data_IF_845924406176
#
_entry.id   IF_845924406176
#
_cell.length_a   1.000
_cell.length_b   1.000
_cell.length_c   1.000
_cell.angle_alpha   90.00
_cell.angle_beta   90.00
_cell.angle_gamma   90.00
#
_symmetry.space_group_name_H-M   'P 1'
#
loop_
_entity.id
_entity.type
_entity.pdbx_description
1 polymer ?
#
# COMPACT_ATOMS: atom_id res chain seq x y z
N UNK A 1 16.56 21.30 13.79
CA UNK A 1 15.11 22.27 13.90
C UNK A 1 14.46 21.54 15.16
N UNK A 2 14.41 21.25 16.09
CA UNK A 2 13.33 20.88 16.96
C UNK A 2 11.76 21.29 16.87
N UNK A 3 10.89 21.05 16.32
CA UNK A 3 9.77 21.66 15.58
C UNK A 3 8.99 21.20 17.02
N UNK A 4 8.86 22.89 17.74
CA UNK A 4 8.08 23.16 18.89
C UNK A 4 6.67 23.34 18.48
N UNK A 5 6.01 21.67 19.19
CA UNK A 5 4.66 22.07 18.82
C UNK A 5 3.83 22.59 19.91
N UNK A 6 4.37 22.91 21.03
CA UNK A 6 4.10 24.12 22.20
C UNK A 6 3.64 25.11 21.78
N UNK A 7 4.70 25.70 20.88
CA UNK A 7 5.09 26.94 20.49
C UNK A 7 3.16 27.19 19.30
N UNK A 8 3.53 26.19 18.60
CA UNK A 8 2.40 26.66 17.65
C UNK A 8 1.05 26.21 18.39
N UNK A 9 1.01 25.59 19.35
CA UNK A 9 -0.85 24.90 20.35
C UNK A 9 -0.75 26.53 20.88
N UNK A 10 0.13 26.98 21.29
CA UNK A 10 -0.34 27.92 22.49
C UNK A 10 0.01 29.26 21.48
N UNK A 11 0.41 29.78 20.42
CA UNK A 11 -0.20 31.01 19.24
C UNK A 11 -1.69 30.48 19.07
N UNK A 12 -1.74 29.39 18.80
CA UNK A 12 -3.34 28.51 18.30
C UNK A 12 -4.08 29.47 19.66
N UNK A 13 -4.21 29.38 20.65
CA UNK A 13 -5.06 29.10 22.05
C UNK A 13 -4.96 30.77 22.21
N UNK A 14 -3.94 31.77 22.10
CA UNK A 14 -3.50 32.89 22.38
C UNK A 14 -4.89 34.31 21.54
N UNK A 15 -4.60 33.21 20.22
CA UNK A 15 -5.60 34.04 18.87
C UNK A 15 -6.68 33.62 19.07
N UNK A 16 -7.26 32.31 19.64
CA UNK A 16 -8.79 32.16 20.27
C UNK A 16 -9.32 32.63 21.47
N UNK A 17 -8.30 33.16 22.21
CA UNK A 17 -8.77 34.13 23.55
C UNK A 17 -8.64 35.83 23.31
N UNK A 18 -8.27 36.21 21.81
CA UNK A 18 -8.10 37.40 21.74
C UNK A 18 -5.99 38.29 22.39
N UNK A 19 -5.42 37.01 22.15
CA UNK A 19 -4.08 37.74 22.62
C UNK A 19 -3.35 37.74 20.99
N UNK A 20 -3.29 39.44 20.87
CA UNK A 20 -2.69 39.65 19.84
C UNK A 20 -1.25 39.88 19.10
N UNK A 21 -0.34 39.07 19.93
CA UNK A 21 1.14 39.61 19.80
C UNK A 21 1.98 38.27 19.08
N UNK A 22 1.15 37.45 18.46
CA UNK A 22 1.83 36.14 18.09
C UNK A 22 0.86 35.77 16.34
N UNK A 23 -0.20 37.09 16.08
CA UNK A 23 -0.55 36.47 14.75
C UNK A 23 0.18 36.45 13.40
N UNK A 24 1.62 36.91 13.34
CA UNK A 24 1.78 36.58 11.81
C UNK A 24 2.73 35.78 11.59
N UNK A 25 3.46 35.27 13.13
CA UNK A 25 4.16 33.61 12.56
C UNK A 25 3.34 32.70 12.49
N UNK A 26 1.89 32.29 12.62
CA UNK A 26 1.00 31.58 12.60
C UNK A 26 0.29 32.21 11.04
N UNK A 27 -0.11 33.17 10.59
CA UNK A 27 -0.43 33.36 9.53
C UNK A 27 0.40 32.91 8.21
N UNK A 28 1.83 33.40 8.57
CA UNK A 28 2.90 33.03 7.70
C UNK A 28 2.84 31.58 7.75
N UNK A 29 3.46 30.89 8.82
CA UNK A 29 3.22 29.50 9.14
C UNK A 29 2.17 28.39 7.49
N UNK A 30 0.81 29.59 8.08
CA UNK A 30 -0.11 28.77 7.38
C UNK A 30 -0.01 29.12 5.86
N UNK A 31 0.06 30.47 5.46
CA UNK A 31 0.10 31.04 4.16
C UNK A 31 1.62 30.29 3.16
N UNK A 32 2.76 29.71 3.99
CA UNK A 32 3.76 28.79 3.82
C UNK A 32 3.38 27.53 3.47
N UNK A 33 2.37 27.04 3.69
CA UNK A 33 1.98 25.58 4.27
C UNK A 33 1.17 25.99 2.74
N UNK A 34 0.22 26.52 2.59
CA UNK A 34 -0.70 26.96 1.39
C UNK A 34 0.44 27.02 -0.11
N UNK A 35 1.03 27.74 0.06
CA UNK A 35 1.85 27.97 -1.33
C UNK A 35 2.77 26.66 -1.26
N UNK A 36 3.13 25.58 -0.41
CA UNK A 36 3.74 24.62 -0.92
C UNK A 36 3.17 23.45 -1.42
N UNK A 37 1.80 23.53 -0.54
CA UNK A 37 0.80 22.60 -1.10
C UNK A 37 0.29 22.77 -2.69
N UNK A 38 0.17 24.01 -3.01
CA UNK A 38 -0.05 24.50 -4.01
C UNK A 38 1.13 24.47 -5.11
N UNK A 39 2.09 24.74 -5.12
CA UNK A 39 3.37 24.12 -5.95
C UNK A 39 3.44 22.72 -5.96
N UNK A 40 3.09 21.72 -5.23
CA UNK A 40 2.74 20.23 -5.35
C UNK A 40 1.60 20.19 -6.08
N UNK A 41 0.58 20.83 -6.45
CA UNK A 41 -0.37 20.24 -6.86
C UNK A 41 -0.71 20.58 -8.55
N UNK A 42 0.16 22.05 -8.87
CA UNK A 42 0.58 22.17 -9.95
C UNK A 42 1.70 21.63 -10.43
N UNK A 43 2.17 21.06 -10.00
CA UNK A 43 3.42 20.11 -10.58
C UNK A 43 2.94 18.27 -10.50
N UNK A 44 1.78 18.73 -9.76
CA UNK A 44 0.94 16.93 -10.32
C UNK A 44 0.99 16.70 -11.63
N UNK A 45 1.59 15.66 -12.29
CA UNK A 45 0.95 15.41 -13.74
C UNK A 45 -0.16 14.20 -13.37
N UNK A 46 -1.37 14.21 -13.74
CA UNK A 46 -2.50 13.61 -13.98
C UNK A 46 -2.68 13.26 -15.56
N UNK A 47 -1.89 13.35 -16.16
CA UNK A 47 -1.62 12.77 -17.77
C UNK A 47 -2.15 11.06 -17.80
N UNK A 48 -0.84 10.38 -16.83
CA UNK A 48 -1.33 8.85 -16.56
C UNK A 48 -2.60 8.47 -16.63
N UNK A 49 -3.33 9.14 -15.93
CA UNK A 49 -4.53 8.69 -14.83
C UNK A 49 -5.58 9.34 -15.86
N UNK A 50 -5.35 10.16 -16.88
CA UNK A 50 -6.91 10.64 -17.82
C UNK A 50 -7.44 9.62 -18.91
N UNK A 51 -6.54 8.65 -19.02
CA UNK A 51 -6.77 7.37 -20.07
C UNK A 51 -8.57 6.71 -18.99
N UNK A 52 -8.11 6.30 -17.97
CA UNK A 52 -9.08 6.03 -16.90
C UNK A 52 -10.00 6.86 -16.28
N UNK A 53 -9.54 8.08 -16.32
CA UNK A 53 -10.63 9.52 -15.53
C UNK A 53 -11.70 9.76 -16.15
N UNK A 54 -11.58 9.36 -17.55
CA UNK A 54 -12.19 9.56 -18.91
C UNK A 54 -13.29 9.04 -19.20
N UNK A 55 -12.70 7.54 -18.88
CA UNK A 55 -13.74 6.48 -18.90
C UNK A 55 -15.72 6.65 -18.45
N UNK A 56 -15.55 7.62 -17.50
CA UNK A 56 -16.28 7.80 -16.16
C UNK A 56 -16.95 9.37 -16.40
N UNK A 57 -16.77 9.90 -17.90
CA UNK A 57 -17.42 11.07 -18.26
C UNK A 57 -17.91 11.09 -19.42
N UNK A 58 -19.37 11.61 -19.62
CA UNK A 58 -19.86 11.23 -20.50
C UNK A 58 -19.97 12.88 -22.19
N UNK A 59 -19.05 13.20 -21.47
CA UNK A 59 -18.94 13.95 -21.90
C UNK A 59 -17.34 14.54 -22.31
N UNK A 60 -16.47 15.00 -23.33
CA UNK A 60 -15.58 15.13 -23.41
C UNK A 60 -14.34 16.46 -22.68
N UNK A 61 -13.31 16.26 -22.30
CA UNK A 61 -12.84 16.67 -21.30
C UNK A 61 -13.17 18.32 -21.51
N UNK A 62 -13.08 19.21 -20.32
CA UNK A 62 -13.09 20.91 -20.66
C UNK A 62 -14.57 20.97 -21.18
N UNK A 63 -15.92 20.23 -21.38
CA UNK A 63 -17.15 20.37 -21.77
C UNK A 63 -17.71 19.92 -20.39
N UNK A 64 -17.06 19.62 -18.93
CA UNK A 64 -17.99 19.15 -17.78
C UNK A 64 -18.10 20.58 -16.62
N UNK A 65 -19.04 20.69 -16.12
CA UNK A 65 -19.59 21.68 -15.17
C UNK A 65 -18.31 21.99 -14.28
N UNK A 66 -17.33 21.40 -13.70
CA UNK A 66 -16.53 21.23 -13.03
C UNK A 66 -15.25 20.53 -13.52
N UNK A 67 -14.22 20.76 -14.13
CA UNK A 67 -13.11 20.42 -14.53
C UNK A 67 -12.50 19.18 -13.86
N UNK A 68 -12.58 18.02 -14.40
CA UNK A 68 -12.33 16.66 -13.36
C UNK A 68 -10.75 16.40 -13.16
N UNK A 69 -9.79 17.54 -13.52
CA UNK A 69 -8.49 17.21 -13.14
C UNK A 69 -8.70 17.73 -11.60
N UNK A 70 -9.42 19.20 -11.57
CA UNK A 70 -9.36 19.86 -10.51
C UNK A 70 -10.12 18.84 -9.21
N UNK A 71 -11.05 18.46 -9.93
CA UNK A 71 -11.93 17.42 -8.64
C UNK A 71 -11.09 16.14 -8.66
N UNK A 72 -10.08 15.73 -9.25
CA UNK A 72 -9.77 14.70 -9.02
C UNK A 72 -8.25 15.76 -7.68
N UNK A 73 -7.60 16.50 -7.84
CA UNK A 73 -6.67 17.19 -7.27
C UNK A 73 -7.25 17.40 -6.12
N UNK A 74 -8.64 17.74 -6.11
CA UNK A 74 -9.64 17.82 -4.99
C UNK A 74 -9.25 16.93 -3.95
N UNK A 75 -9.56 16.14 -4.23
CA UNK A 75 -9.62 14.85 -3.25
C UNK A 75 -8.13 14.56 -2.85
N UNK A 76 -6.97 14.35 -3.49
CA UNK A 76 -5.64 14.47 -2.89
C UNK A 76 -5.64 15.56 -1.83
N UNK A 77 -6.02 16.98 -2.35
CA UNK A 77 -5.36 18.27 -1.14
C UNK A 77 -6.77 18.03 -0.33
N UNK A 78 -7.85 17.20 -0.13
CA UNK A 78 -8.74 16.90 1.10
C UNK A 78 -8.22 15.74 2.08
N UNK A 79 -7.44 15.00 1.35
CA UNK A 79 -6.61 14.15 2.16
C UNK A 79 -5.42 14.40 3.07
N UNK A 80 -4.74 15.57 2.59
CA UNK A 80 -3.48 15.76 2.81
C UNK A 80 -3.76 16.66 4.06
N UNK A 81 -4.61 17.63 3.87
CA UNK A 81 -5.44 18.26 4.87
C UNK A 81 -6.31 17.49 5.80
N UNK A 82 -6.33 16.63 5.82
CA UNK A 82 -7.12 16.06 6.59
C UNK A 82 -8.58 16.19 6.62
N UNK A 83 -9.42 16.82 6.00
CA UNK A 83 -11.19 16.57 5.91
C UNK A 83 -11.44 15.98 5.29
N UNK A 84 -12.04 15.47 6.82
CA UNK A 84 -13.02 14.22 6.55
C UNK A 84 -14.31 14.03 5.64
N UNK A 85 -15.24 15.37 6.24
CA UNK A 85 -16.30 15.66 5.34
C UNK A 85 -16.40 16.14 4.08
N UNK A 86 -17.46 16.27 2.85
CA UNK A 86 -17.33 16.79 1.87
C UNK A 86 -18.11 18.40 2.20
N UNK A 87 -19.09 18.58 2.46
CA UNK A 87 -19.25 19.67 3.54
C UNK A 87 -18.66 20.61 4.30
N UNK A 88 -17.61 19.96 4.98
CA UNK A 88 -16.08 20.94 4.97
C UNK A 88 -15.58 21.41 4.29
N UNK A 89 -15.43 20.32 3.04
CA UNK A 89 -14.63 20.45 1.69
C UNK A 89 -14.88 21.79 0.78
N UNK A 90 -16.10 21.75 0.94
CA UNK A 90 -17.18 23.04 -0.03
C UNK A 90 -17.20 24.27 1.29
N UNK A 91 -17.33 24.05 1.99
CA UNK A 91 -17.00 25.66 3.19
C UNK A 91 -15.91 25.46 2.88
N UNK A 92 -14.98 25.05 3.34
CA UNK A 92 -13.36 25.94 3.28
C UNK A 92 -12.85 26.42 2.07
N UNK A 93 -13.66 25.71 0.59
CA UNK A 93 -12.90 26.20 -0.54
C UNK A 93 -14.07 27.45 -1.05
N UNK A 94 -15.13 26.99 -0.09
CA UNK A 94 -16.07 28.73 -0.35
C UNK A 94 -15.28 30.25 0.59
N UNK A 95 -14.66 29.91 1.42
CA UNK A 95 -13.91 30.36 2.75
C UNK A 95 -12.49 31.10 2.00
N UNK A 96 -11.56 29.89 1.39
CA UNK A 96 -10.46 30.02 0.32
C UNK A 96 -10.61 30.11 -1.28
N UNK A 97 -10.58 30.97 -1.51
CA UNK A 97 -11.31 30.85 -3.46
C UNK A 97 -10.09 30.52 -3.78
N UNK A 98 -8.74 31.09 -3.07
CA UNK A 98 -7.81 30.99 -4.60
C UNK A 98 -7.35 29.45 -4.18
N UNK A 99 -7.37 28.97 -3.15
CA UNK A 99 -7.34 27.61 -3.47
C UNK A 99 -8.16 26.54 -4.46
N UNK A 100 -9.03 26.93 -4.57
CA UNK A 100 -10.20 26.53 -5.01
C UNK A 100 -9.12 26.73 -6.62
N UNK A 101 -9.03 27.83 -7.06
CA UNK A 101 -8.37 28.43 -8.15
C UNK A 101 -7.02 27.51 -8.27
N UNK A 102 -6.14 27.66 -7.60
CA UNK A 102 -5.09 26.76 -8.06
C UNK A 102 -5.32 25.04 -7.70
N UNK A 103 -6.42 24.80 -7.41
CA UNK A 103 -6.71 23.60 -7.38
C UNK A 103 -7.25 23.36 -8.77
N UNK A 104 -7.61 24.16 -9.86
CA UNK A 104 -8.18 24.49 -11.07
C UNK A 104 -9.36 24.35 -11.47
N UNK A 105 -10.11 24.76 -10.59
CA UNK A 105 -11.83 25.31 -10.49
C UNK A 105 -11.63 26.70 -11.62
N UNK A 106 -12.82 26.21 -12.37
CA UNK A 106 -13.11 27.82 -13.20
C UNK A 106 -13.28 28.86 -12.35
N UNK A 107 -13.94 30.16 -13.10
CA UNK A 107 -13.55 31.42 -12.74
C UNK A 107 -15.24 31.40 -13.31
N UNK A 108 -15.94 32.44 -12.43
CA UNK A 108 -17.17 33.04 -13.35
C UNK A 108 -16.52 34.36 -13.89
N UNK A 109 -17.80 34.97 -14.70
CA UNK A 109 -17.77 36.35 -15.13
C UNK A 109 -17.34 37.61 -13.88
N UNK A 110 -17.23 37.29 -12.91
CA UNK A 110 -17.02 38.36 -11.70
C UNK A 110 -15.91 37.86 -11.20
N UNK A 111 -14.76 36.82 -11.62
CA UNK A 111 -13.67 36.64 -10.74
C UNK A 111 -13.67 35.64 -9.44
N UNK A 112 -15.09 35.31 -9.57
CA UNK A 112 -14.90 33.67 -8.35
C UNK A 112 -15.29 32.20 -8.85
N UNK A 113 -14.17 31.84 -7.80
CA UNK A 113 -14.13 30.44 -8.15
C UNK A 113 -15.59 29.23 -8.44
N UNK A 114 -15.87 28.88 -9.06
CA UNK A 114 -17.12 27.89 -9.49
C UNK A 114 -16.67 26.46 -8.71
N UNK A 115 -16.97 26.49 -7.34
CA UNK A 115 -16.60 25.58 -6.17
C UNK A 115 -17.81 24.39 -6.38
N UNK A 116 -17.40 23.29 -6.51
CA UNK A 116 -18.48 21.99 -6.48
C UNK A 116 -19.07 21.91 -5.15
N UNK A 117 -20.56 21.58 -4.77
CA UNK A 117 -20.93 21.62 -3.86
C UNK A 117 -20.36 20.08 -2.92
N UNK A 118 -21.09 19.78 -1.97
CA UNK A 118 -20.62 18.50 -1.21
C UNK A 118 -21.31 17.28 -1.56
N UNK A 119 -22.44 17.32 -2.40
CA UNK A 119 -23.04 16.19 -3.17
C UNK A 119 -22.30 15.97 -4.10
N UNK A 120 -21.86 16.75 -5.54
CA UNK A 120 -20.71 16.58 -6.48
C UNK A 120 -19.71 16.12 -5.74
N UNK A 121 -19.19 16.63 -5.42
CA UNK A 121 -18.36 16.06 -4.65
C UNK A 121 -17.80 14.46 -4.16
N UNK A 122 -18.88 14.44 -3.21
CA UNK A 122 -19.45 12.91 -3.07
C UNK A 122 -19.78 12.18 -3.82
N UNK A 123 -20.46 12.37 -5.05
CA UNK A 123 -20.67 11.59 -6.17
C UNK A 123 -19.65 11.27 -6.92
N UNK A 124 -18.79 12.69 -7.26
CA UNK A 124 -17.44 12.23 -8.14
C UNK A 124 -16.67 11.19 -7.64
N UNK A 125 -16.40 11.32 -6.12
CA UNK A 125 -15.53 10.21 -5.33
C UNK A 125 -16.35 8.84 -5.54
N UNK A 126 -17.73 8.78 -4.84
CA UNK A 126 -17.66 7.58 -4.59
C UNK A 126 -18.69 6.64 -5.38
N UNK A 127 -19.64 7.70 -6.37
CA UNK A 127 -20.20 6.95 -7.15
C UNK A 127 -19.86 6.67 -8.61
N UNK A 128 -19.40 8.15 -9.50
CA UNK A 128 -18.89 8.51 -10.40
C UNK A 128 -17.26 7.35 -10.70
N UNK A 129 -16.23 7.31 -9.86
CA UNK A 129 -15.18 7.09 -9.56
C UNK A 129 -15.52 5.05 -8.96
N UNK A 130 -15.98 5.60 -7.68
CA UNK A 130 -16.17 4.30 -7.11
C UNK A 130 -14.74 3.81 -6.75
N UNK A 131 -14.72 2.26 -6.16
CA UNK A 131 -13.39 1.63 -5.33
C UNK A 131 -12.46 1.05 -6.94
N UNK A 132 -14.05 0.24 -8.16
CA UNK A 132 -12.90 -0.35 -9.30
C UNK A 132 -12.06 0.98 -10.09
N UNK A 133 -12.60 2.60 -10.50
CA UNK A 133 -12.12 3.30 -11.09
C UNK A 133 -10.59 3.55 -10.61
N UNK A 134 -11.03 4.12 -8.59
CA UNK A 134 -9.87 4.47 -8.10
C UNK A 134 -8.74 3.53 -7.72
N UNK A 135 -9.07 1.89 -7.60
CA UNK A 135 -7.66 0.71 -7.54
C UNK A 135 -7.29 0.85 -9.04
N UNK A 136 -7.86 1.08 -10.11
CA UNK A 136 -7.42 0.89 -11.80
C UNK A 136 -6.18 2.20 -11.47
N UNK A 137 -6.82 3.40 -11.20
CA UNK A 137 -5.78 4.73 -10.98
C UNK A 137 -4.79 4.59 -9.81
N UNK A 138 -5.27 4.03 -9.01
CA UNK A 138 -3.87 3.55 -8.22
C UNK A 138 -2.67 2.41 -8.47
N UNK A 139 -3.23 1.91 -9.78
CA UNK A 139 -2.18 1.06 -10.34
C UNK A 139 -1.66 1.90 -11.35
N UNK A 140 -2.34 2.81 -12.04
CA UNK A 140 -1.88 3.32 -13.09
C UNK A 140 -0.44 4.28 -12.29
N UNK A 141 -0.52 5.17 -11.28
CA UNK A 141 0.44 5.72 -10.39
C UNK A 141 1.46 4.87 -10.39
N UNK A 142 0.98 3.24 -9.71
CA UNK A 142 2.15 2.11 -9.46
C UNK A 142 3.25 2.25 -10.47
N UNK A 143 2.50 2.17 -11.76
CA UNK A 143 3.17 1.66 -12.88
C UNK A 143 4.48 3.13 -13.37
N UNK A 144 3.26 4.31 -12.92
CA UNK A 144 4.37 5.43 -13.35
C UNK A 144 5.12 5.65 -12.32
N UNK A 145 5.24 5.31 -11.69
CA UNK A 145 6.49 6.01 -10.31
C UNK A 145 7.27 4.68 -10.32
N UNK A 146 6.83 3.38 -10.52
CA UNK A 146 8.21 2.44 -10.74
C UNK A 146 9.07 2.98 -12.20
N UNK A 147 8.36 3.77 -13.41
CA UNK A 147 8.80 3.46 -14.70
C UNK A 147 9.38 4.61 -14.39
N UNK A 148 9.05 5.73 -13.76
CA UNK A 148 10.25 7.11 -13.46
C UNK A 148 11.45 6.69 -12.60
N UNK A 149 11.10 5.60 -11.32
CA UNK A 149 12.13 5.35 -10.47
C UNK A 149 12.95 5.12 -11.33
N UNK A 150 12.64 3.41 -12.46
CA UNK A 150 13.94 3.15 -13.13
C UNK A 150 14.86 4.02 -14.07
N UNK A 151 13.82 5.07 -14.67
CA UNK A 151 14.92 6.34 -15.25
C UNK A 151 15.21 6.81 -14.43
N UNK A 152 15.92 7.27 -13.31
CA UNK A 152 16.55 7.77 -12.55
C UNK A 152 17.70 6.49 -11.48
N UNK A 153 17.43 5.38 -12.00
CA UNK A 153 17.91 4.66 -11.78
C UNK A 153 17.68 3.33 -9.72
N UNK A 154 16.92 3.63 -10.06
CA UNK A 154 16.03 3.36 -8.73
C UNK A 154 15.15 2.30 -8.97
N UNK A 155 15.36 1.06 -7.99
CA UNK A 155 14.70 -0.14 -8.63
C UNK A 155 13.18 -0.16 -7.54
N UNK A 156 12.44 0.52 -7.85
CA UNK A 156 11.08 0.28 -6.37
C UNK A 156 10.45 -0.63 -6.93
N UNK A 157 9.99 -1.26 -5.63
CA UNK A 157 9.63 -2.78 -5.73
C UNK A 157 11.10 -3.74 -5.70
N UNK A 158 11.86 -3.47 -5.52
CA UNK A 158 13.15 -4.96 -5.56
C UNK A 158 12.86 -5.59 -4.20
N UNK A 159 12.99 -4.62 -3.32
CA UNK A 159 12.45 -5.31 -1.87
C UNK A 159 10.85 -4.87 -1.06
N UNK A 160 10.02 -5.86 -1.08
CA UNK A 160 8.78 -5.43 -0.80
C UNK A 160 8.60 -6.40 0.04
N UNK A 161 7.73 -5.38 1.14
CA UNK A 161 7.38 -5.75 2.33
C UNK A 161 5.68 -5.75 2.47
N UNK A 162 5.24 -6.75 2.80
CA UNK A 162 3.84 -6.97 3.04
C UNK A 162 3.02 -7.11 4.77
N UNK A 163 2.41 -6.33 5.20
CA UNK A 163 1.86 -6.07 6.18
C UNK A 163 0.60 -5.41 6.42
N UNK A 164 -0.21 -5.92 7.65
CA UNK A 164 -1.18 -5.71 7.76
C UNK A 164 -1.70 -4.98 9.35
N UNK A 165 -2.37 -3.61 8.96
CA UNK A 165 -2.81 -2.92 9.92
C UNK A 165 -3.94 -2.85 10.49
N UNK A 166 -4.69 -2.68 11.96
CA UNK A 166 -6.06 -2.79 12.15
C UNK A 166 -6.69 -1.51 11.91
N UNK A 167 -7.89 -1.39 11.62
CA UNK A 167 -8.42 0.02 11.41
C UNK A 167 -10.04 -0.31 12.39
N UNK A 168 -9.78 0.68 13.19
CA UNK A 168 -10.77 -0.07 14.48
C UNK A 168 -11.54 1.26 14.21
N UNK A 169 -13.41 0.36 13.61
CA UNK A 169 -14.26 0.64 13.18
C UNK A 169 -16.14 0.80 14.14
N UNK A 170 -15.93 1.03 15.23
CA UNK A 170 -16.41 0.38 16.44
C UNK A 170 -18.33 0.76 16.37
N UNK A 171 -18.63 0.98 15.24
CA UNK A 171 -19.86 1.93 15.00
C UNK A 171 -20.54 1.25 13.88
N UNK A 172 -19.26 0.60 13.12
CA UNK A 172 -19.34 0.17 11.72
C UNK A 172 -19.85 -1.44 11.45
N UNK A 173 -20.92 -2.11 10.84
CA UNK A 173 -21.54 -3.40 10.58
C UNK A 173 -20.27 -3.97 9.74
N UNK A 174 -19.31 -3.41 9.02
CA UNK A 174 -18.71 -3.84 8.37
C UNK A 174 -17.25 -4.43 9.06
N UNK A 175 -17.45 -4.00 10.45
CA UNK A 175 -16.36 -4.93 11.32
C UNK A 175 -16.72 -5.95 12.31
N UNK A 176 -15.43 -6.99 12.45
CA UNK A 176 -15.78 -7.97 12.85
C UNK A 176 -14.92 -7.64 14.24
N UNK A 177 -15.46 -8.40 15.46
CA UNK A 177 -14.80 -8.52 17.04
C UNK A 177 -13.36 -8.84 17.38
N UNK A 178 -11.96 -8.61 17.24
CA UNK A 178 -10.98 -9.19 17.33
C UNK A 178 -10.76 -9.40 18.46
N UNK A 179 -10.73 -10.36 19.09
CA UNK A 179 -10.27 -11.25 20.77
C UNK A 179 -8.86 -10.51 21.20
N UNK A 180 -8.19 -10.61 20.09
CA UNK A 180 -6.85 -10.10 20.20
C UNK A 180 -6.72 -8.70 20.79
N UNK A 181 -7.11 -7.66 19.31
CA UNK A 181 -7.11 -6.50 19.63
C UNK A 181 -8.24 -5.84 20.51
N UNK A 182 -9.04 -6.62 21.21
CA UNK A 182 -10.25 -6.62 22.08
C UNK A 182 -10.86 -5.34 21.22
N UNK A 183 -10.80 -4.97 20.50
CA UNK A 183 -11.85 -4.14 19.26
C UNK A 183 -12.45 -4.47 18.16
N UNK A 184 -13.77 -3.54 17.87
CA UNK A 184 -14.12 -4.02 16.78
C UNK A 184 -13.51 -3.28 15.14
N UNK A 185 -13.30 -4.22 14.32
CA UNK A 185 -12.12 -3.49 13.88
C UNK A 185 -12.21 -4.33 12.05
N UNK A 186 -11.56 -3.60 11.03
CA UNK A 186 -11.20 -4.57 9.79
C UNK A 186 -10.13 -4.59 10.05
N UNK A 187 -9.05 -4.90 8.68
CA UNK A 187 -7.91 -5.00 8.45
C UNK A 187 -7.42 -4.63 7.03
N UNK A 188 -6.27 -3.52 6.68
CA UNK A 188 -5.55 -3.22 5.41
C UNK A 188 -4.68 -4.23 5.29
N UNK A 189 -4.23 -5.07 4.69
CA UNK A 189 -2.83 -5.34 4.09
C UNK A 189 -2.55 -4.23 3.30
N UNK A 190 -1.08 -4.44 3.16
CA UNK A 190 -0.53 -3.09 2.82
C UNK A 190 0.95 -4.30 1.90
N UNK A 191 1.25 -4.01 0.53
CA UNK A 191 2.48 -4.23 0.42
C UNK A 191 3.14 -2.74 0.07
N UNK A 192 4.22 -2.75 0.24
CA UNK A 192 5.35 -1.60 -0.40
C UNK A 192 6.87 -1.74 -0.87
N UNK A 193 7.25 -0.63 -1.26
CA UNK A 193 8.53 -0.63 -1.27
C UNK A 193 9.40 -0.41 -0.14
N UNK A 194 10.06 -1.42 0.36
CA UNK A 194 10.78 -0.63 1.58
C UNK A 194 11.77 0.31 1.97
N UNK A 195 12.30 0.60 0.80
CA UNK A 195 13.50 1.49 0.43
C UNK A 195 13.40 2.76 0.24
N UNK A 196 11.86 3.00 -0.42
CA UNK A 196 11.11 4.22 -0.56
C UNK A 196 9.26 4.49 0.13
N UNK A 197 9.05 3.68 0.87
CA UNK A 197 7.76 3.35 1.87
C UNK A 197 7.00 3.70 0.25
N UNK A 198 6.76 2.85 -0.59
CA UNK A 198 5.97 3.72 -1.25
C UNK A 198 4.62 2.43 -1.67
N UNK A 199 3.74 2.66 -1.49
CA UNK A 199 2.37 1.55 -1.32
C UNK A 199 2.29 0.81 -2.66
N UNK A 200 2.59 -0.51 -3.08
CA UNK A 200 2.42 -1.49 -4.39
C UNK A 200 1.41 -1.84 -4.67
N UNK A 201 0.21 -2.54 -3.39
CA UNK A 201 -0.50 -2.90 -3.43
C UNK A 201 -1.50 -2.94 -1.61
N UNK A 202 -3.09 -3.37 -2.26
CA UNK A 202 -3.03 -3.24 -0.99
C UNK A 202 -4.67 -4.34 -0.81
N UNK A 203 -5.34 -4.43 0.11
CA UNK A 203 -6.73 -5.55 0.33
C UNK A 203 -6.83 -4.83 1.81
N UNK A 204 -8.44 -5.20 1.36
CA UNK A 204 -9.10 -4.85 2.98
C UNK A 204 -9.60 -6.00 3.15
N UNK A 205 -9.77 -6.64 4.36
CA UNK A 205 -11.21 -7.92 4.88
C UNK A 205 -11.53 -7.52 5.84
N UNK A 206 -12.04 -8.45 6.67
CA UNK A 206 -12.88 -8.55 8.25
C UNK A 206 -11.44 -8.93 9.63
N UNK A 207 -11.87 -8.11 10.35
CA UNK A 207 -10.62 -8.10 11.33
C UNK A 207 -10.38 -9.28 11.89
N UNK A 208 -11.12 -10.18 12.33
CA UNK A 208 -10.70 -11.66 12.33
C UNK A 208 -10.13 -12.52 11.10
N UNK A 209 -10.12 -12.27 9.86
CA UNK A 209 -9.75 -12.62 8.66
C UNK A 209 -8.09 -13.31 9.12
N UNK A 210 -7.77 -14.35 8.51
CA UNK A 210 -5.81 -14.83 8.63
C UNK A 210 -5.33 -13.86 7.66
N UNK A 211 -4.16 -13.48 7.87
CA UNK A 211 -3.63 -12.97 7.14
C UNK A 211 -3.01 -13.85 6.00
N UNK A 212 -2.91 -15.30 6.16
CA UNK A 212 -2.27 -15.95 5.59
C UNK A 212 -2.80 -16.16 3.82
N UNK A 213 -3.75 -15.51 3.87
CA UNK A 213 -5.17 -16.09 2.74
C UNK A 213 -4.52 -14.76 1.67
N UNK A 214 -4.19 -13.64 2.21
CA UNK A 214 -3.83 -12.66 1.69
C UNK A 214 -2.89 -12.34 0.77
N UNK A 215 -1.78 -13.61 1.07
CA UNK A 215 -0.52 -13.07 0.54
C UNK A 215 -0.23 -13.25 -1.03
N UNK A 216 -0.75 -14.56 -1.40
CA UNK A 216 -0.27 -14.82 -2.42
C UNK A 216 -1.04 -13.16 -3.40
N UNK A 217 -2.48 -13.02 -3.61
CA UNK A 217 -3.60 -11.97 -3.68
C UNK A 217 -2.45 -10.60 -3.83
N UNK A 218 -1.62 -10.20 -2.64
CA UNK A 218 -0.81 -9.10 -2.67
C UNK A 218 0.25 -8.99 -3.74
N UNK A 219 1.14 -10.28 -3.85
CA UNK A 219 1.99 -10.62 -4.32
C UNK A 219 1.84 -10.35 -5.84
N UNK A 220 0.66 -10.88 -6.36
CA UNK A 220 0.15 -10.89 -7.69
C UNK A 220 -0.15 -9.10 -8.12
N UNK A 221 -1.18 -8.82 -7.29
CA UNK A 221 -1.69 -7.24 -7.79
C UNK A 221 0.41 -6.40 -7.73
N UNK A 222 1.62 -6.80 -6.62
CA UNK A 222 2.49 -6.00 -6.36
C UNK A 222 3.19 -5.89 -7.66
N UNK A 223 2.98 -7.81 -8.38
CA UNK A 223 3.85 -7.99 -9.73
C UNK A 223 3.95 -6.98 -11.00
N UNK A 224 2.03 -6.73 -11.08
CA UNK A 224 1.70 -6.56 -12.05
C UNK A 224 2.38 -4.68 -11.95
N UNK A 225 2.82 -4.01 -10.87
CA UNK A 225 3.27 -2.66 -10.79
C UNK A 225 4.90 -3.00 -10.93
N UNK A 226 5.30 -3.68 -10.38
CA UNK A 226 7.02 -3.75 -10.06
C UNK A 226 7.66 -4.80 -10.49
N UNK A 227 6.60 -5.76 -11.40
CA UNK A 227 7.05 -7.06 -11.87
C UNK A 227 8.47 -6.93 -12.38
N UNK A 228 9.24 -6.12 -12.97
CA UNK A 228 10.78 -6.51 -13.14
C UNK A 228 11.46 -6.41 -12.16
N UNK A 229 11.04 -5.72 -11.31
CA UNK A 229 12.16 -4.99 -9.89
C UNK A 229 11.77 -6.17 -8.74
N UNK A 230 10.98 -6.89 -8.56
CA UNK A 230 10.98 -7.39 -7.22
C UNK A 230 12.22 -8.49 -7.10
N UNK A 231 12.23 -8.77 -5.99
CA UNK A 231 13.34 -9.74 -5.86
C UNK A 231 13.34 -10.18 -4.22
N UNK A 232 13.33 -9.61 -3.43
CA UNK A 232 12.89 -9.68 -1.66
C UNK A 232 11.65 -9.44 -1.11
N UNK A 233 10.90 -10.54 -0.51
CA UNK A 233 10.27 -9.79 0.02
C UNK A 233 9.68 -10.45 1.77
N UNK A 234 9.58 -9.48 2.52
CA UNK A 234 9.51 -9.37 4.13
C UNK A 234 8.12 -9.76 4.75
N UNK A 235 7.29 -11.01 5.22
CA UNK A 235 6.31 -10.86 5.37
C UNK A 235 6.47 -11.25 6.80
N UNK A 236 4.98 -10.75 8.33
CA UNK A 236 5.16 -10.82 9.50
C UNK A 236 5.02 -12.73 9.39
N UNK A 237 4.97 -13.23 10.87
CA UNK A 237 4.19 -14.21 11.26
C UNK A 237 2.85 -14.71 10.67
N UNK A 238 2.14 -13.78 10.85
CA UNK A 238 0.53 -14.13 10.56
C UNK A 238 0.44 -15.02 8.89
N UNK A 239 1.61 -14.75 8.19
CA UNK A 239 1.74 -14.83 6.58
C UNK A 239 2.36 -16.22 6.40
N UNK A 240 2.57 -16.46 7.50
CA UNK A 240 3.65 -17.84 7.41
C UNK A 240 2.93 -19.46 7.07
N UNK A 241 2.99 -19.33 5.88
CA UNK A 241 2.09 -20.94 5.44
C UNK A 241 3.46 -21.48 4.59
N UNK A 242 3.45 -22.81 4.46
CA UNK A 242 4.04 -23.93 3.48
C UNK A 242 3.41 -23.15 1.84
N UNK A 243 2.39 -22.92 1.75
CA UNK A 243 1.48 -22.38 0.70
C UNK A 243 2.58 -20.87 0.14
N UNK A 244 2.41 -20.09 1.17
CA UNK A 244 2.76 -18.62 0.71
C UNK A 244 4.67 -18.33 0.55
N UNK A 245 5.38 -19.13 1.17
CA UNK A 245 6.64 -19.94 0.97
C UNK A 245 6.41 -20.35 -0.30
N UNK A 246 6.09 -21.78 -0.53
CA UNK A 246 6.29 -22.48 -1.67
C UNK A 246 5.78 -21.22 -2.81
N UNK A 247 5.13 -20.77 -3.01
CA UNK A 247 4.53 -19.40 -4.06
C UNK A 247 5.41 -18.67 -4.05
N UNK A 248 5.54 -18.10 -2.93
CA UNK A 248 6.95 -16.65 -3.11
C UNK A 248 8.28 -17.06 -3.78
N UNK A 249 8.63 -18.17 -3.53
CA UNK A 249 9.74 -18.92 -3.91
C UNK A 249 9.13 -19.59 -5.67
N UNK A 250 9.16 -19.88 -5.88
CA UNK A 250 8.47 -21.21 -7.19
C UNK A 250 7.38 -20.14 -8.46
N UNK A 251 6.90 -19.59 -7.92
CA UNK A 251 5.68 -18.69 -8.93
C UNK A 251 6.26 -17.23 -9.56
N UNK A 252 6.98 -16.74 -7.99
CA UNK A 252 7.19 -15.11 -8.10
C UNK A 252 8.46 -14.78 -7.61
N UNK A 253 9.31 -16.06 -7.94
CA UNK A 253 11.17 -16.16 -7.97
C UNK A 253 11.30 -15.32 -7.06
N UNK A 254 11.10 -14.96 -5.61
CA UNK A 254 11.17 -14.12 -4.56
C UNK A 254 12.35 -14.69 -3.34
N UNK A 255 13.15 -14.26 -2.85
CA UNK A 255 14.07 -14.09 -2.05
C UNK A 255 12.95 -13.80 -0.55
N UNK A 256 12.33 -14.77 0.43
CA UNK A 256 11.64 -14.54 1.25
C UNK A 256 12.51 -14.85 3.01
N UNK A 257 12.22 -13.57 3.36
CA UNK A 257 12.70 -12.90 4.66
C UNK A 257 11.07 -13.49 5.84
N UNK A 258 10.97 -13.95 6.65
CA UNK A 258 10.06 -14.49 7.60
C UNK A 258 10.18 -15.12 8.94
N UNK A 259 9.33 -14.50 9.79
CA UNK A 259 10.21 -14.75 11.34
C UNK A 259 10.04 -16.61 11.25
N UNK A 260 11.14 -16.96 11.78
CA UNK A 260 11.39 -18.50 12.13
C UNK A 260 10.89 -18.57 13.94
N UNK A 261 9.30 -18.97 14.13
CA UNK A 261 8.76 -19.51 15.11
C UNK A 261 9.71 -21.02 15.53
N UNK A 262 9.91 -20.93 17.12
CA UNK A 262 10.42 -22.00 17.96
C UNK A 262 9.59 -23.49 17.28
N UNK A 263 9.10 -23.57 17.06
CA UNK A 263 8.28 -24.65 15.84
C UNK A 263 8.42 -25.43 14.68
N UNK A 264 9.20 -23.87 14.13
CA UNK A 264 9.65 -23.52 13.18
C UNK A 264 11.42 -24.23 12.49
N UNK A 265 12.16 -24.18 13.68
CA UNK A 265 13.70 -24.36 14.36
C UNK A 265 14.33 -25.76 13.95
N UNK A 266 13.37 -26.86 12.99
CA UNK A 266 14.26 -27.96 13.25
C UNK A 266 13.46 -28.26 11.58
N UNK A 267 14.95 -28.97 11.13
CA UNK A 267 14.67 -29.48 10.06
C UNK A 267 14.25 -30.49 9.54
N UNK A 268 13.11 -30.41 8.49
CA UNK A 268 12.46 -31.25 8.49
C UNK A 268 12.70 -32.49 7.10
N UNK A 269 12.35 -33.45 7.86
CA UNK A 269 12.67 -34.67 6.61
C UNK A 269 11.40 -35.79 6.25
N UNK A 270 11.78 -36.56 5.45
CA UNK A 270 10.26 -37.10 5.35
C UNK A 270 10.98 -38.96 5.55
N UNK A 271 9.92 -39.59 6.29
CA UNK A 271 9.64 -40.92 6.58
C UNK A 271 9.31 -41.98 5.49
N UNK A 272 9.75 -42.51 4.77
CA UNK A 272 9.11 -44.05 4.00
C UNK A 272 9.62 -45.05 4.35
N UNK A 273 8.41 -45.94 4.21
CA UNK A 273 8.65 -47.37 4.72
C UNK A 273 8.52 -48.05 3.26
N UNK A 274 9.94 -48.70 2.90
CA UNK A 274 9.71 -50.01 1.62
C UNK A 274 9.90 -51.21 2.17
N UNK A 275 9.36 -52.31 2.06
CA UNK A 275 10.09 -53.59 2.10
C UNK A 275 10.18 -54.04 3.54
N UNK A 276 9.74 -52.72 4.62
CA UNK A 276 9.87 -53.44 6.27
C UNK A 276 11.32 -52.55 6.31
N UNK A 277 11.53 -51.67 5.59
CA UNK A 277 12.85 -50.73 5.71
C UNK A 277 12.46 -49.80 5.50
N UNK A 278 12.74 -48.32 6.89
CA UNK A 278 12.42 -47.08 6.60
C UNK A 278 13.57 -46.56 5.82
N UNK A 279 13.07 -45.35 5.24
CA UNK A 279 14.21 -44.35 4.69
C UNK A 279 13.66 -43.13 5.12
N UNK A 280 14.78 -42.09 5.21
CA UNK A 280 14.86 -40.61 5.65
C UNK A 280 14.92 -39.80 4.18
N UNK A 281 14.03 -39.17 3.95
CA UNK A 281 14.00 -38.30 2.75
C UNK A 281 14.48 -37.11 3.07
N UNK A 282 15.56 -36.25 2.34
CA UNK A 282 15.25 -34.50 2.52
C UNK A 282 14.52 -34.49 1.63
N UNK A 283 14.04 -32.77 1.96
CA UNK A 283 12.70 -32.23 0.80
C UNK A 283 12.86 -32.34 -0.49
N UNK A 284 14.48 -32.42 -0.77
CA UNK A 284 14.56 -32.47 -2.38
C UNK A 284 14.16 -33.94 -2.47
N UNK A 285 15.01 -34.60 -1.92
CA UNK A 285 14.29 -36.41 -2.07
C UNK A 285 12.80 -36.23 -2.16
N UNK A 286 12.09 -35.55 -1.52
CA UNK A 286 10.30 -35.83 -1.31
C UNK A 286 9.80 -35.40 -2.48
N UNK A 287 10.62 -34.18 -3.37
CA UNK A 287 10.41 -33.22 -4.48
C UNK A 287 10.36 -34.43 -5.23
N UNK A 288 11.21 -35.30 -5.81
CA UNK A 288 11.57 -35.94 -6.58
C UNK A 288 10.46 -37.57 -6.60
N UNK A 289 10.69 -38.24 -5.46
CA UNK A 289 9.43 -38.82 -5.46
C UNK A 289 8.68 -38.11 -5.31
N UNK A 290 7.94 -37.50 -4.89
CA UNK A 290 6.32 -37.32 -5.13
C UNK A 290 5.99 -36.91 -6.98
N UNK A 291 7.25 -36.46 -7.28
CA UNK A 291 7.10 -35.94 -8.81
C UNK A 291 7.04 -37.30 -9.77
N UNK A 292 7.83 -37.89 -9.46
CA UNK A 292 7.88 -39.16 -9.98
C UNK A 292 6.34 -40.24 -10.13
N UNK A 293 5.59 -39.71 -8.80
CA UNK A 293 4.17 -40.39 -9.05
C UNK A 293 3.48 -40.34 -10.61
N UNK A 294 3.40 -38.74 -10.92
CA UNK A 294 2.45 -38.43 -12.33
C UNK A 294 3.32 -38.40 -13.06
N UNK A 295 4.56 -40.00 -13.56
CA UNK A 295 4.90 -40.20 -14.52
C UNK A 295 3.87 -40.46 -15.74
N UNK A 296 2.58 -40.67 -15.20
CA UNK A 296 1.50 -40.83 -16.38
C UNK A 296 1.23 -40.01 -17.16
N UNK A 297 1.29 -38.55 -16.77
CA UNK A 297 0.84 -37.49 -16.53
C UNK A 297 1.00 -36.76 -18.29
N UNK A 298 0.71 -35.89 -18.66
CA UNK A 298 0.84 -35.40 -20.11
C UNK A 298 2.28 -34.55 -20.12
N UNK A 299 2.18 -34.08 -19.05
CA UNK A 299 3.18 -32.63 -18.88
C UNK A 299 3.87 -33.28 -17.73
N UNK A 300 4.27 -34.33 -17.49
CA UNK A 300 5.53 -34.66 -16.74
C UNK A 300 6.96 -34.62 -17.95
N UNK A 301 7.98 -34.27 -17.25
CA UNK A 301 9.17 -34.48 -17.67
C UNK A 301 10.01 -35.30 -17.07
N UNK A 302 10.52 -36.27 -17.84
CA UNK A 302 11.36 -37.43 -17.49
C UNK A 302 13.02 -37.15 -16.88
N UNK A 303 13.55 -35.92 -17.93
CA UNK A 303 14.70 -34.84 -17.17
C UNK A 303 14.25 -33.78 -16.65
N UNK A 304 13.41 -33.43 -15.93
CA UNK A 304 13.08 -32.34 -15.56
C UNK A 304 13.92 -32.21 -13.97
N UNK A 305 14.58 -30.82 -14.09
CA UNK A 305 15.25 -30.03 -12.73
C UNK A 305 14.45 -30.21 -11.78
N UNK A 306 15.29 -29.89 -10.39
CA UNK A 306 14.33 -29.94 -9.28
C UNK A 306 13.32 -28.17 -9.37
N UNK A 307 13.76 -27.19 -10.12
CA UNK A 307 12.90 -26.03 -10.15
C UNK A 307 11.96 -26.68 -11.09
N UNK A 308 11.57 -27.43 -12.23
CA UNK A 308 10.87 -28.14 -13.11
C UNK A 308 9.75 -29.12 -11.87
N UNK A 309 10.29 -29.58 -11.24
CA UNK A 309 9.16 -30.36 -10.43
C UNK A 309 8.80 -29.63 -9.45
N UNK A 310 9.73 -28.66 -8.46
CA UNK A 310 8.44 -28.02 -7.67
C UNK A 310 7.63 -27.01 -8.37
N UNK A 311 7.67 -26.82 -9.71
CA UNK A 311 6.89 -25.73 -10.44
C UNK A 311 5.52 -26.43 -10.94
N UNK A 312 6.02 -28.05 -10.84
CA UNK A 312 4.91 -28.56 -10.83
C UNK A 312 3.80 -28.94 -9.67
N UNK A 313 4.50 -29.36 -8.48
CA UNK A 313 3.85 -29.95 -7.70
C UNK A 313 3.28 -28.35 -6.74
N UNK A 314 3.84 -27.36 -6.94
CA UNK A 314 3.23 -26.01 -6.58
C UNK A 314 2.01 -25.90 -7.38
N UNK A 315 1.75 -26.60 -9.25
CA UNK A 315 0.31 -26.22 -9.51
C UNK A 315 -0.44 -27.44 -9.27
N UNK A 316 -0.07 -28.00 -8.42
CA UNK A 316 -0.75 -29.65 -8.16
C UNK A 316 -1.18 -29.38 -6.81
N UNK A 317 -1.02 -28.35 -6.15
CA UNK A 317 -1.46 -27.74 -4.65
C UNK A 317 -0.55 -28.53 -3.56
N UNK A 318 0.61 -28.96 -4.15
CA UNK A 318 1.36 -29.84 -2.90
C UNK A 318 2.72 -28.79 -2.56
N UNK A 319 2.36 -28.03 -1.57
CA UNK A 319 3.66 -27.09 -0.99
C UNK A 319 4.47 -27.45 -0.10
N UNK A 320 4.16 -28.34 0.90
CA UNK A 320 5.03 -28.64 1.81
C UNK A 320 6.46 -28.76 1.24
N UNK A 321 6.92 -29.97 0.86
CA UNK A 321 8.47 -30.65 0.75
C UNK A 321 8.97 -29.34 0.09
N UNK A 322 8.29 -28.45 -0.66
CA UNK A 322 8.58 -27.46 -1.78
C UNK A 322 8.84 -26.16 -0.97
N UNK A 323 8.06 -25.74 0.16
CA UNK A 323 8.41 -25.05 1.28
C UNK A 323 9.70 -25.17 2.45
N UNK A 324 9.96 -26.46 2.50
CA UNK A 324 10.83 -27.24 3.74
C UNK A 324 11.82 -27.28 2.89
N UNK A 325 11.98 -27.24 1.60
CA UNK A 325 13.47 -26.90 0.63
C UNK A 325 13.71 -25.83 0.52
N UNK A 326 13.15 -24.77 0.67
CA UNK A 326 13.63 -23.62 1.14
C UNK A 326 13.91 -22.97 2.63
N UNK A 327 12.74 -23.54 3.96
CA UNK A 327 13.00 -23.29 5.23
C UNK A 327 14.15 -23.89 5.57
N UNK A 328 14.30 -25.49 5.18
CA UNK A 328 15.63 -25.76 6.12
C UNK A 328 16.79 -25.04 6.05
N UNK A 329 17.12 -24.90 4.57
CA UNK A 329 18.37 -23.70 4.73
C UNK A 329 18.27 -22.74 5.71
N UNK A 330 17.14 -21.91 5.51
CA UNK A 330 16.98 -20.60 6.01
C UNK A 330 16.71 -20.76 7.99
N UNK A 331 16.24 -21.69 7.91
CA UNK A 331 16.66 -22.35 9.54
C UNK A 331 18.27 -22.57 9.76
N UNK A 332 19.09 -23.39 8.90
CA UNK A 332 20.08 -23.66 9.52
C UNK A 332 21.06 -22.46 9.54
N UNK A 333 20.79 -21.82 8.80
CA UNK A 333 20.99 -20.51 8.56
C UNK A 333 21.07 -19.21 9.76
N UNK A 334 19.61 -19.59 10.30
CA UNK A 334 19.46 -19.22 11.99
C UNK A 334 20.34 -19.76 12.99
N UNK A 335 20.50 -20.97 13.06
CA UNK A 335 21.10 -21.63 13.82
C UNK A 335 22.55 -21.56 14.00
N UNK A 336 23.21 -21.12 12.76
CA UNK A 336 24.54 -21.07 12.78
C UNK A 336 25.10 -19.27 13.28
N UNK A 337 24.08 -18.53 12.89
CA UNK A 337 24.28 -16.89 12.98
C UNK A 337 23.10 -16.34 13.12
N UNK A 338 21.97 -16.51 14.62
CA UNK A 338 20.72 -15.66 14.82
C UNK A 338 20.75 -14.50 14.50
N UNK A 339 21.77 -13.46 14.86
CA UNK A 339 21.98 -12.32 14.98
C UNK A 339 21.51 -11.64 13.20
N UNK A 340 22.40 -12.07 12.27
CA UNK A 340 22.51 -11.77 10.64
C UNK A 340 20.71 -12.01 10.41
N UNK A 341 20.62 -13.28 10.66
CA UNK A 341 18.81 -13.93 10.42
C UNK A 341 17.67 -12.73 11.06
N UNK A 342 17.96 -12.54 12.44
CA UNK A 342 17.20 -11.34 13.17
C UNK A 342 17.31 -10.00 12.20
N UNK A 343 18.75 -9.63 12.18
CA UNK A 343 18.84 -8.57 11.67
C UNK A 343 17.99 -8.05 10.33
N UNK A 344 18.30 -9.07 9.51
CA UNK A 344 18.11 -9.24 8.12
C UNK A 344 16.08 -9.15 8.48
N UNK A 345 15.50 -9.68 8.89
CA UNK A 345 14.23 -9.85 9.66
C UNK A 345 13.66 -8.36 10.07
N UNK A 346 14.64 -8.01 10.69
CA UNK A 346 13.86 -6.56 11.51
C UNK A 346 13.63 -5.76 10.35
N UNK A 347 14.58 -5.29 9.44
CA UNK A 347 14.18 -4.79 7.92
C UNK A 347 12.41 -4.59 7.75
N UNK A 348 11.58 -6.13 8.23
CA UNK A 348 10.11 -5.78 8.54
C UNK A 348 9.74 -4.55 9.15
N UNK A 349 10.50 -4.09 10.28
CA UNK A 349 10.02 -2.80 10.86
C UNK A 349 9.42 -1.59 9.59
N UNK A 350 9.89 -1.79 9.13
CA UNK A 350 9.75 -0.48 7.81
C UNK A 350 8.59 -0.64 7.12
N UNK A 351 7.73 -1.13 7.41
CA UNK A 351 6.34 -1.52 6.98
C UNK A 351 5.28 -1.18 8.29
N UNK A 352 5.93 -0.83 9.40
CA UNK A 352 4.55 -0.45 10.25
C UNK A 352 5.31 1.11 10.39
N UNK A 353 6.35 1.71 9.64
CA UNK A 353 6.67 2.94 8.72
C UNK A 353 5.58 3.59 8.21
N UNK A 354 4.87 2.90 7.08
CA UNK A 354 4.41 3.26 6.38
C UNK A 354 2.80 3.28 6.73
N UNK A 355 2.12 2.80 7.04
CA UNK A 355 1.08 2.37 8.34
C UNK A 355 0.96 3.23 9.24
N UNK A 356 2.11 3.69 9.93
CA UNK A 356 1.85 4.79 11.43
C UNK A 356 2.00 5.76 9.95
N UNK A 357 2.59 6.10 9.17
CA UNK A 357 2.32 7.31 8.22
C UNK A 357 1.28 7.63 7.84
N UNK A 358 1.02 6.94 7.21
CA UNK A 358 -1.06 7.24 6.84
C UNK A 358 -1.92 7.08 7.97
N UNK A 359 -1.99 6.77 8.73
CA UNK A 359 -2.47 6.76 10.19
C UNK A 359 -1.90 8.00 10.41
N UNK A 360 -1.04 8.68 10.60
CA UNK A 360 -0.78 9.97 11.26
C UNK A 360 -0.68 11.22 10.08
N UNK A 361 -0.71 10.99 8.98
CA UNK A 361 -0.05 12.02 8.23
C UNK A 361 -1.96 12.50 7.12
N UNK A 362 -2.29 11.22 6.62
CA UNK A 362 -3.62 10.56 5.92
C UNK A 362 -4.96 10.45 6.37
N UNK A 363 -4.50 10.21 8.26
CA UNK A 363 -6.06 10.02 8.84
C UNK A 363 -6.43 8.13 8.35
N UNK A 364 -5.92 7.26 8.39
CA UNK A 364 -6.72 6.51 7.77
C UNK A 364 -7.37 5.80 8.45
N UNK A 365 -7.32 5.99 9.97
CA UNK A 365 -8.37 5.28 11.11
C UNK A 365 -9.51 6.37 11.42
N UNK A 366 -8.82 7.63 11.00
CA UNK A 366 -10.05 8.87 11.39
C UNK A 366 -10.73 9.43 10.62
N UNK A 367 -9.92 9.18 9.37
CA UNK A 367 -11.01 10.31 8.18
C UNK A 367 -11.86 9.40 7.71
N UNK A 368 -12.25 8.10 7.78
CA UNK A 368 -12.93 7.46 6.37
C UNK A 368 -14.62 8.10 6.58
N UNK A 369 -14.83 8.35 5.47
CA UNK A 369 -16.46 8.89 5.01
C UNK A 369 -17.02 8.04 4.82
N UNK A 370 -17.93 7.63 5.53
CA UNK A 370 -18.89 6.62 5.47
C UNK A 370 -19.09 5.54 6.01
N UNK A 371 -20.20 4.32 6.24
CA UNK A 371 -20.20 2.73 6.43
C UNK A 371 -20.01 2.13 5.39
N UNK A 372 -19.13 0.72 6.31
CA UNK A 372 -19.08 0.01 5.44
C UNK A 372 -17.92 -0.47 4.61
N UNK A 373 -17.76 -1.40 3.89
CA UNK A 373 -16.21 -2.19 3.28
C UNK A 373 -15.97 -1.58 2.52
N UNK A 374 -16.51 -0.90 1.32
CA UNK A 374 -16.75 -0.40 0.03
C UNK A 374 -16.18 1.09 0.53
N UNK A 375 -16.85 1.92 1.30
CA UNK A 375 -16.35 3.25 1.91
C UNK A 375 -15.17 3.07 2.56
N UNK A 376 -14.75 2.09 3.61
CA UNK A 376 -12.92 1.91 4.09
C UNK A 376 -11.62 1.65 2.67
N UNK A 377 -12.59 0.59 1.88
CA UNK A 377 -11.06 0.25 1.47
C UNK A 377 -11.17 1.29 -0.23
N UNK A 378 -12.29 2.47 -0.24
CA UNK A 378 -12.04 3.20 -0.90
C UNK A 378 -11.09 4.38 -0.65
N UNK A 379 -11.72 4.31 0.80
CA UNK A 379 -10.75 5.67 2.02
C UNK A 379 -8.96 5.10 1.82
N UNK A 380 -9.04 4.18 1.79
CA UNK A 380 -7.86 3.21 1.89
C UNK A 380 -6.73 3.65 0.59
N UNK A 381 -7.97 3.14 -0.63
CA UNK A 381 -7.02 3.63 -1.88
C UNK A 381 -6.46 5.06 -1.90
N UNK A 382 -7.49 6.03 -1.55
CA UNK A 382 -7.36 7.61 -2.21
C UNK A 382 -6.03 7.68 -0.93
N UNK A 383 -5.92 7.02 0.01
CA UNK A 383 -4.37 7.54 1.23
C UNK A 383 -3.17 6.75 0.58
N UNK A 384 -3.13 6.14 -0.40
CA UNK A 384 -2.25 4.84 -1.58
C UNK A 384 -1.98 6.12 -2.58
N UNK A 385 -3.08 6.56 -2.94
CA UNK A 385 -2.67 7.24 -4.31
C UNK A 385 -2.24 8.98 -4.16
N UNK A 386 -2.30 9.06 -3.08
CA UNK A 386 -2.29 10.68 -2.43
C UNK A 386 -0.31 10.24 -2.39
N UNK A 387 0.41 9.37 -1.79
CA UNK A 387 1.45 8.86 -1.45
C UNK A 387 2.26 8.45 -2.89
N UNK A 388 1.46 8.14 -3.86
CA UNK A 388 1.93 7.51 -5.36
C UNK A 388 1.90 8.83 -6.20
N UNK A 389 0.82 9.55 -5.93
CA UNK A 389 1.33 11.18 -6.31
C UNK A 389 2.33 12.05 -5.74
N UNK A 390 2.24 11.73 -4.50
CA UNK A 390 3.70 12.58 -3.90
C UNK A 390 5.39 12.00 -4.75
N UNK A 391 5.30 10.56 -4.78
CA UNK A 391 6.44 10.25 -5.12
C UNK A 391 6.55 10.13 -6.59
N UNK A 392 5.57 10.34 -7.37
CA UNK A 392 5.56 10.83 -8.59
C UNK A 392 6.00 12.28 -9.24
N UNK A 393 5.47 12.87 -8.21
CA UNK A 393 6.05 14.17 -8.44
C UNK A 393 7.59 14.50 -8.28
N UNK A 394 7.86 14.09 -7.00
CA UNK A 394 9.08 14.05 -6.35
C UNK A 394 10.40 13.49 -7.84
N UNK A 395 9.67 12.14 -8.28
CA UNK A 395 10.94 11.70 -9.11
C UNK A 395 10.91 12.09 -10.60
N UNK A 396 9.40 13.05 -10.57
CA UNK A 396 9.43 13.97 -12.00
C UNK A 396 10.51 15.36 -11.69
N UNK A 397 11.01 15.50 -10.69
CA UNK A 397 11.20 16.64 -10.91
C UNK A 397 13.41 15.98 -9.98
N UNK A 398 13.41 14.44 -10.29
CA UNK A 398 14.86 13.94 -9.91
C UNK A 398 15.16 13.76 -8.25
N UNK A 399 14.42 14.11 -7.95
CA UNK A 399 14.66 13.60 -6.27
C UNK A 399 13.94 12.30 -6.08
N UNK A 400 15.17 11.83 -5.38
CA UNK A 400 15.14 10.23 -5.10
C UNK A 400 14.85 9.44 -3.51
N UNK A 401 15.17 11.09 -3.13
CA UNK A 401 14.66 10.35 -1.27
C UNK A 401 13.43 10.84 -0.35
N UNK A 402 12.42 10.16 0.67
CA UNK A 402 11.81 10.36 1.12
C UNK A 402 10.64 10.45 0.02
N UNK A 403 10.48 9.62 -1.00
CA UNK A 403 9.54 10.05 -2.05
C UNK A 403 7.96 9.93 -1.56
N UNK A 404 7.52 9.37 -0.86
CA UNK A 404 6.16 8.79 -0.56
C UNK A 404 5.84 9.95 1.05
N UNK A 405 6.69 10.89 1.37
CA UNK A 405 6.74 12.15 2.64
C UNK A 405 5.66 13.26 1.92
N UNK A 406 4.77 13.11 2.18
CA UNK A 406 4.09 13.86 2.72
C UNK A 406 4.07 15.51 3.68
N UNK A 407 4.92 15.30 4.35
CA UNK A 407 5.78 16.46 4.99
C UNK A 407 6.96 17.66 4.18
N UNK A 408 6.39 16.82 3.38
CA UNK A 408 7.55 18.20 2.44
C UNK A 408 6.88 18.70 1.20
N UNK A 409 5.69 18.12 1.47
CA UNK A 409 4.60 19.14 0.87
C UNK A 409 3.80 20.48 1.45
N UNK A 410 4.42 20.23 2.43
CA UNK A 410 4.43 21.70 4.16
C UNK A 410 5.83 22.48 3.56
#
# INVERSE_FOLDING_TARGET
>A
MEFNVDKHVKSYWNKFIGLTDKDDEFADATREHSVRTSKFLDGLNLDPIMPELNKHYSVPEGKEDYPRRAMFKTMIWRKNKKIKYYTRTENYLNTHPDEAIELGFNIDMNGDALIPDHETLRHFEKIRLGNGAMDAIMELFCIKVVGEGDKLGLKIGENTGTDSTPIEIPNDSAGTYNGHYKKKMVKAHITEDYDHNIPLAKKVCGGTDNDNQYLEGMLRNTSVSAKKNMRETWFDGGYNENKNIALAHVEFGLICHYHIDIGWRRNVTYEHRFNGKTFTYTPEQEINYLYRKYYDEPDYKKDASTEDMMQYLVKKGIYEPVAMYFRNPYVQKYEECPEAVLDMYHLRNHSEGINSYMKDNLGLETHINGKGMKNIDLHITQCCIVLLAVALTRLQHGIKDNLSSVAYLT
#
